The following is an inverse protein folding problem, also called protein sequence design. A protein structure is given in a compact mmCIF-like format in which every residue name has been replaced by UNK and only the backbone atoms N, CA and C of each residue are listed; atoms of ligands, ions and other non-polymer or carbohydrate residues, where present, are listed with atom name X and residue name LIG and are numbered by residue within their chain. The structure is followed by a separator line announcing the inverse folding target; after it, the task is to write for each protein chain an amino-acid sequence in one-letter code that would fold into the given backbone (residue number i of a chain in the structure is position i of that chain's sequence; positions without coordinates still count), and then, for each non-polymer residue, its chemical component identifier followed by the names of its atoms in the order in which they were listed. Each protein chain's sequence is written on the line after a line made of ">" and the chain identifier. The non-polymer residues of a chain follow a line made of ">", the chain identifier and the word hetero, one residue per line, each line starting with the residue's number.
data_IF_098942626803
#
_entry.id   IF_098942626803
#
_cell.length_a   1.000
_cell.length_b   1.000
_cell.length_c   1.000
_cell.angle_alpha   90.00
_cell.angle_beta   90.00
_cell.angle_gamma   90.00
#
_symmetry.space_group_name_H-M   'P 1'
#
loop_
_entity.id
_entity.type
_entity.pdbx_description
1 polymer ?
#
# COMPACT_ATOMS: atom_id res chain seq x y z
N UNK A 1 18.57 -19.96 -14.81
CA UNK A 1 18.02 -19.15 -14.01
C UNK A 1 17.40 -17.86 -14.87
N UNK A 2 16.01 -17.45 -14.66
CA UNK A 2 15.56 -16.31 -15.40
C UNK A 2 16.72 -15.22 -15.55
N UNK A 3 16.37 -14.46 -16.66
CA UNK A 3 17.42 -13.16 -16.79
C UNK A 3 16.80 -12.27 -15.90
N UNK A 4 17.64 -11.47 -15.28
CA UNK A 4 17.24 -10.07 -14.39
C UNK A 4 17.45 -9.20 -15.48
N UNK A 5 16.52 -8.46 -15.85
CA UNK A 5 16.49 -7.05 -16.69
C UNK A 5 16.22 -5.95 -15.71
N UNK A 6 16.93 -4.64 -16.35
CA UNK A 6 16.33 -3.71 -16.01
C UNK A 6 14.75 -2.98 -15.84
N UNK A 7 14.48 -1.99 -14.89
CA UNK A 7 13.27 -1.77 -15.73
C UNK A 7 13.14 -1.08 -17.13
N UNK A 8 13.83 -0.30 -17.11
CA UNK A 8 14.09 0.71 -18.22
C UNK A 8 13.91 -0.71 -19.74
N UNK A 9 14.99 -1.66 -19.73
CA UNK A 9 14.87 -2.98 -20.75
C UNK A 9 13.56 -3.42 -20.69
N UNK A 10 12.48 -3.83 -19.62
CA UNK A 10 10.97 -4.21 -19.49
C UNK A 10 10.24 -3.28 -19.87
N UNK A 11 10.60 -2.29 -19.93
CA UNK A 11 9.59 -1.15 -20.52
C UNK A 11 9.68 -0.83 -22.03
N UNK A 12 10.87 -1.17 -22.59
CA UNK A 12 11.27 -1.44 -23.91
C UNK A 12 11.02 -2.34 -24.82
N UNK A 13 11.17 -3.70 -24.01
CA UNK A 13 10.74 -4.80 -24.24
C UNK A 13 9.19 -4.93 -24.69
N UNK A 14 7.90 -4.65 -23.57
CA UNK A 14 7.11 -4.17 -23.87
C UNK A 14 5.95 -3.87 -24.92
N UNK A 15 5.61 -4.60 -25.70
CA UNK A 15 4.30 -4.27 -26.63
C UNK A 15 2.85 -3.72 -26.14
N UNK A 16 2.39 -2.45 -26.65
CA UNK A 16 0.99 -2.42 -27.02
C UNK A 16 0.58 -1.55 -25.27
N UNK A 17 -0.39 -1.63 -24.66
CA UNK A 17 -0.78 -1.04 -23.80
C UNK A 17 0.03 -1.39 -22.44
N UNK A 18 0.62 -0.32 -21.81
CA UNK A 18 1.36 -0.69 -20.77
C UNK A 18 0.77 -0.49 -19.61
N UNK A 19 0.53 -1.30 -18.57
CA UNK A 19 -0.47 -1.02 -17.53
C UNK A 19 0.62 -0.84 -16.35
N UNK A 20 0.02 -0.59 -15.05
CA UNK A 20 0.74 -0.68 -13.66
C UNK A 20 -0.46 -0.33 -12.74
N UNK A 21 0.47 -1.61 -11.93
CA UNK A 21 -0.60 -1.69 -10.19
C UNK A 21 0.49 -1.19 -9.39
N UNK A 22 -0.02 -0.54 -8.88
CA UNK A 22 0.91 0.11 -7.39
C UNK A 22 0.81 -0.10 -6.28
N UNK A 23 1.36 -0.68 -5.13
CA UNK A 23 1.17 -0.80 -4.10
C UNK A 23 2.33 0.07 -2.96
N UNK A 24 2.85 -0.33 -2.11
CA UNK A 24 3.44 0.26 -1.27
C UNK A 24 4.82 0.36 -1.76
N UNK A 25 5.18 -0.11 -2.78
CA UNK A 25 6.52 0.13 -3.16
C UNK A 25 6.65 1.64 -3.69
N UNK A 26 5.58 1.97 -4.03
CA UNK A 26 5.90 2.90 -5.24
C UNK A 26 5.38 4.25 -3.84
N UNK A 27 4.60 4.39 -2.87
CA UNK A 27 4.77 5.15 -1.54
C UNK A 27 6.33 5.24 -0.89
N UNK A 28 6.48 3.95 -0.75
CA UNK A 28 7.91 4.05 -0.28
C UNK A 28 9.19 4.70 -1.13
N UNK A 29 8.69 4.48 -2.50
CA UNK A 29 9.75 5.36 -2.75
C UNK A 29 9.98 6.59 -3.18
N UNK A 30 8.31 7.39 -2.94
CA UNK A 30 8.55 8.75 -2.73
C UNK A 30 8.94 8.91 -1.07
N UNK A 31 9.03 8.48 -0.30
CA UNK A 31 8.98 8.56 1.29
C UNK A 31 9.09 6.99 1.83
N UNK A 32 10.13 6.49 1.86
CA UNK A 32 10.61 5.38 2.78
C UNK A 32 10.62 5.76 4.00
N UNK A 33 11.02 6.96 4.46
CA UNK A 33 10.87 7.19 5.87
C UNK A 33 9.87 7.41 6.68
N UNK A 34 8.75 7.00 5.53
CA UNK A 34 7.30 7.02 6.36
C UNK A 34 6.60 6.03 6.21
N UNK A 35 6.52 5.32 5.05
CA UNK A 35 6.10 4.17 4.36
C UNK A 35 6.08 2.98 4.69
N UNK A 36 7.90 2.64 5.01
CA UNK A 36 8.18 1.51 5.51
C UNK A 36 7.28 0.81 6.34
N UNK A 37 7.26 -0.62 6.24
CA UNK A 37 6.19 -1.32 7.53
C UNK A 37 6.93 -0.80 8.88
N UNK A 38 8.30 -1.29 8.98
CA UNK A 38 8.73 -0.88 10.20
C UNK A 38 8.03 0.35 10.85
N UNK A 39 8.40 1.02 9.78
CA UNK A 39 8.05 2.77 10.73
C UNK A 39 6.62 2.44 10.81
N UNK A 40 5.34 2.06 10.21
CA UNK A 40 4.29 2.07 10.42
C UNK A 40 3.59 1.58 11.21
N UNK A 41 4.45 0.39 11.67
CA UNK A 41 4.47 -0.41 12.94
C UNK A 41 4.92 0.33 14.21
N UNK A 42 5.54 0.79 14.31
CA UNK A 42 6.44 1.75 15.44
C UNK A 42 4.95 2.75 15.37
N UNK A 43 4.26 3.44 14.82
CA UNK A 43 3.10 4.17 15.29
C UNK A 43 2.23 3.82 15.47
N UNK A 44 1.68 2.54 14.71
CA UNK A 44 0.79 1.85 14.77
C UNK A 44 0.39 2.05 16.40
N UNK A 45 -1.20 2.40 16.66
CA UNK A 45 -1.60 2.17 17.55
C UNK A 45 -2.58 0.55 17.89
N UNK A 46 -2.24 -0.11 18.98
CA UNK A 46 -2.88 -1.41 18.77
C UNK A 46 -3.89 -1.61 19.92
N UNK A 47 -4.12 -0.43 20.95
CA UNK A 47 -4.82 -0.42 22.07
C UNK A 47 -6.33 -0.95 21.78
N UNK A 48 -6.82 -0.79 20.81
CA UNK A 48 -8.35 -1.43 20.67
C UNK A 48 -8.57 -2.56 20.09
N UNK A 49 -7.26 -3.21 19.51
CA UNK A 49 -7.23 -4.86 19.77
C UNK A 49 -7.00 -5.45 20.68
N UNK A 50 -7.11 -7.31 20.60
CA UNK A 50 -6.79 -8.27 21.02
C UNK A 50 -4.74 -8.20 21.35
N UNK A 51 -4.47 -8.14 23.02
CA UNK A 51 -3.11 -8.17 22.71
C UNK A 51 -2.08 -9.23 21.98
N UNK A 52 -3.02 -10.31 21.44
CA UNK A 52 -2.73 -11.39 20.81
C UNK A 52 -2.39 -10.56 19.12
N UNK A 53 -3.01 -9.98 18.46
CA UNK A 53 -3.06 -9.19 17.39
C UNK A 53 -1.73 -8.30 17.22
N UNK A 54 -1.16 -8.01 18.51
CA UNK A 54 -0.54 -7.33 18.04
C UNK A 54 0.88 -8.66 17.76
N UNK A 55 1.10 -9.39 19.08
CA UNK A 55 2.34 -10.77 19.18
C UNK A 55 1.95 -11.45 17.98
N UNK A 56 0.85 -11.46 17.48
CA UNK A 56 1.58 -12.15 15.64
C UNK A 56 2.55 -11.29 15.25
N UNK A 57 2.68 -10.30 15.00
CA UNK A 57 3.82 -10.13 14.28
C UNK A 57 5.13 -10.46 14.83
N UNK A 58 4.92 -10.75 15.93
CA UNK A 58 6.16 -11.63 16.55
C UNK A 58 6.54 -12.61 16.47
N UNK A 59 5.58 -13.73 16.81
CA UNK A 59 5.27 -15.14 16.11
C UNK A 59 5.21 -15.33 14.93
N UNK A 60 5.52 -14.43 13.70
CA UNK A 60 5.72 -14.32 12.38
C UNK A 60 6.72 -13.74 11.62
N UNK A 61 7.37 -13.21 12.99
CA UNK A 61 8.79 -12.55 12.74
C UNK A 61 8.77 -11.49 11.18
N UNK A 62 7.48 -11.05 11.39
CA UNK A 62 7.35 -9.45 10.28
C UNK A 62 7.07 -8.48 10.95
N UNK A 63 6.81 -7.38 10.21
CA UNK A 63 6.08 -6.16 10.71
C UNK A 63 5.25 -5.65 9.28
N UNK A 64 4.91 -6.43 8.73
CA UNK A 64 4.02 -6.14 7.57
C UNK A 64 2.63 -6.73 7.67
N UNK A 65 1.85 -5.43 7.66
CA UNK A 65 0.56 -6.06 8.14
C UNK A 65 -0.48 -6.99 7.24
N UNK A 66 -0.14 -6.92 6.06
CA UNK A 66 -0.60 -7.54 5.11
C UNK A 66 -0.47 -9.37 5.45
N UNK A 67 0.51 -9.46 5.51
CA UNK A 67 1.38 -11.06 6.24
C UNK A 67 0.21 -11.23 6.76
N UNK A 68 0.13 -10.39 8.16
CA UNK A 68 -0.21 -10.94 9.56
C UNK A 68 -1.92 -10.44 9.36
N UNK A 69 -2.45 -10.41 8.40
CA UNK A 69 -4.11 -10.09 8.26
C UNK A 69 -4.11 -11.44 7.79
N UNK A 70 -3.41 -12.00 6.67
CA UNK A 70 -3.74 -13.21 6.02
C UNK A 70 -3.15 -13.94 6.79
N UNK A 71 -2.55 -14.11 7.55
CA UNK A 71 -1.86 -15.20 8.43
C UNK A 71 -3.01 -15.50 9.18
N UNK A 72 -4.00 -14.22 10.12
CA UNK A 72 -5.15 -14.45 11.25
C UNK A 72 -6.59 -15.10 10.23
N UNK A 73 -6.69 -14.33 9.21
CA UNK A 73 -7.91 -15.03 8.16
C UNK A 73 -7.40 -16.02 7.99
N UNK A 74 -6.67 -17.08 7.66
CA UNK A 74 -6.31 -18.30 7.28
C UNK A 74 -6.79 -19.35 8.25
N UNK A 75 -6.00 -19.15 9.20
CA UNK A 75 -6.19 -19.39 10.91
C UNK A 75 -7.34 -19.45 11.29
N UNK A 76 -8.14 -18.74 11.02
CA UNK A 76 -10.11 -18.50 11.18
C UNK A 76 -10.63 -19.55 10.50
N UNK A 77 -10.24 -19.57 9.03
CA UNK A 77 -11.05 -20.49 8.24
C UNK A 77 -10.39 -22.37 8.79
N UNK A 78 -9.42 -22.34 9.37
CA UNK A 78 -8.88 -23.49 9.68
C UNK A 78 -9.07 -24.19 11.08
N UNK A 79 -9.97 -23.07 11.92
CA UNK A 79 -10.09 -23.30 13.29
C UNK A 79 -11.67 -23.66 12.96
N UNK A 80 -12.48 -23.00 12.12
CA UNK A 80 -13.80 -23.26 11.80
C UNK A 80 -14.06 -24.65 11.06
N UNK A 81 -12.95 -25.35 10.31
CA UNK A 81 -12.68 -26.68 9.90
C UNK A 81 -12.51 -27.84 11.01
N UNK A 82 -11.35 -27.26 11.91
CA UNK A 82 -10.68 -28.63 12.60
C UNK A 82 -11.21 -28.53 13.74
N UNK A 83 -11.73 -27.59 14.36
CA UNK A 83 -12.02 -27.29 16.00
C UNK A 83 -13.31 -26.19 15.82
N UNK A 84 -14.91 -26.79 15.21
CA UNK A 84 -15.63 -26.15 14.85
C UNK A 84 -16.15 -25.41 16.74
N UNK A 85 -16.11 -26.14 18.06
CA UNK A 85 -16.43 -25.86 19.23
C UNK A 85 -15.36 -24.44 19.67
N UNK A 86 -14.57 -24.22 19.06
CA UNK A 86 -13.90 -22.85 19.00
C UNK A 86 -14.18 -22.08 17.80
N UNK A 87 -15.65 -21.59 17.68
CA UNK A 87 -15.87 -20.56 16.63
C UNK A 87 -15.49 -19.55 17.08
N UNK A 88 -15.86 -18.88 18.95
CA UNK A 88 -15.58 -17.77 19.19
C UNK A 88 -13.69 -17.53 19.09
N UNK A 89 -12.96 -18.05 19.15
CA UNK A 89 -11.68 -18.25 18.86
C UNK A 89 -11.45 -17.39 17.00
N UNK A 90 -12.09 -18.32 16.30
CA UNK A 90 -12.26 -17.86 14.81
C UNK A 90 -12.53 -16.66 14.21
N UNK A 91 -13.87 -16.36 15.18
CA UNK A 91 -13.99 -14.78 15.44
C UNK A 91 -13.44 -13.87 15.59
N UNK A 92 -12.21 -14.11 16.78
CA UNK A 92 -11.94 -13.50 17.59
C UNK A 92 -10.47 -12.97 16.46
N UNK A 93 -10.04 -14.04 15.33
CA UNK A 93 -8.78 -13.60 14.32
C UNK A 93 -9.30 -13.01 13.21
N UNK A 94 -11.40 -13.05 13.35
CA UNK A 94 -11.24 -12.36 11.75
C UNK A 94 -11.39 -10.48 12.29
N UNK A 95 -11.99 -10.43 13.67
CA UNK A 95 -11.70 -9.19 14.33
C UNK A 95 -10.83 -8.42 14.49
N UNK A 96 -9.50 -9.40 14.80
CA UNK A 96 -8.58 -9.03 15.05
C UNK A 96 -7.54 -8.33 13.18
N UNK A 97 -7.92 -9.49 12.12
CA UNK A 97 -7.24 -9.12 10.76
C UNK A 97 -8.04 -7.42 10.47
N UNK A 98 -9.36 -7.62 10.61
CA UNK A 98 -10.05 -6.42 10.04
C UNK A 98 -9.67 -5.16 10.98
N UNK A 99 -9.48 -4.78 11.84
CA UNK A 99 -9.15 -4.08 13.42
C UNK A 99 -7.60 -3.81 12.58
N UNK A 100 -6.99 -4.51 12.31
CA UNK A 100 -4.99 -4.72 12.00
C UNK A 100 -5.24 -3.62 10.36
N UNK A 101 -6.23 -3.60 9.71
CA UNK A 101 -6.65 -2.93 8.88
C UNK A 101 -6.78 -1.88 8.85
N UNK A 102 -8.33 -1.55 10.49
CA UNK A 102 -7.89 0.12 10.78
C UNK A 102 -6.89 0.66 10.90
N UNK A 103 -6.02 -0.25 11.64
CA UNK A 103 -4.99 0.25 12.58
C UNK A 103 -3.61 0.85 11.14
N UNK A 104 -3.44 0.01 9.97
CA UNK A 104 -2.82 0.68 9.41
C UNK A 104 -2.83 1.60 8.30
N UNK A 105 -4.70 2.07 8.36
CA UNK A 105 -5.03 2.96 7.90
C UNK A 105 -4.78 4.39 8.14
N UNK A 106 -4.82 4.24 9.61
CA UNK A 106 -4.68 5.22 10.82
C UNK A 106 -3.29 5.56 10.69
N UNK A 107 -2.34 4.50 10.95
CA UNK A 107 -0.76 4.60 10.45
C UNK A 107 -0.33 5.80 9.35
N UNK A 108 -0.98 5.24 8.32
CA UNK A 108 -1.14 6.21 7.42
C UNK A 108 -1.06 7.29 7.25
N UNK A 109 -2.17 7.23 7.83
CA UNK A 109 -3.05 8.83 7.71
C UNK A 109 -2.17 9.72 8.15
N UNK A 110 -2.25 9.54 9.76
CA UNK A 110 -0.92 10.23 10.60
C UNK A 110 0.40 10.45 9.91
N UNK A 111 0.81 9.86 9.59
CA UNK A 111 1.85 9.51 9.14
C UNK A 111 2.39 10.56 7.98
N UNK A 112 1.13 10.48 6.96
CA UNK A 112 1.09 10.83 5.64
C UNK A 112 1.47 13.04 5.87
N UNK A 113 2.06 12.86 4.77
CA UNK A 113 2.78 14.52 4.93
C UNK A 113 1.06 15.50 4.97
N UNK A 114 1.39 16.51 5.39
CA UNK A 114 0.12 17.53 5.47
C UNK A 114 -0.28 18.20 4.66
N UNK A 115 0.46 18.56 3.57
CA UNK A 115 0.59 18.80 2.11
C UNK A 115 1.45 18.42 1.04
N UNK A 116 1.18 18.81 -0.33
CA UNK A 116 2.08 18.27 -1.42
C UNK A 116 3.18 19.08 -0.87
N UNK A 117 3.87 20.29 -1.11
CA UNK A 117 4.72 20.98 -0.26
C UNK A 117 5.53 20.35 0.21
N UNK A 118 5.09 19.07 1.45
CA UNK A 118 6.04 18.37 2.26
C UNK A 118 7.20 17.17 1.27
N UNK A 119 6.65 16.95 0.02
CA UNK A 119 7.39 15.97 -0.62
C UNK A 119 8.02 16.96 -1.60
N UNK A 120 9.47 16.38 -1.79
CA UNK A 120 10.45 17.06 -2.34
C UNK A 120 10.21 17.13 -4.03
N UNK A 121 10.30 18.37 -4.84
CA UNK A 121 10.25 18.57 -5.93
C UNK A 121 10.75 17.25 -6.94
N UNK A 122 12.06 16.80 -6.71
CA UNK A 122 12.97 15.67 -6.86
C UNK A 122 12.38 14.38 -7.24
N UNK A 123 11.81 14.68 -5.52
CA UNK A 123 11.09 13.02 -5.79
C UNK A 123 9.36 12.77 -6.30
N UNK A 124 8.84 13.72 -6.74
CA UNK A 124 7.45 14.50 -8.01
C UNK A 124 7.92 13.88 -9.16
N UNK A 125 9.10 14.45 -9.15
CA UNK A 125 10.12 13.95 -11.10
C UNK A 125 10.47 12.76 -10.87
N UNK A 126 11.13 12.36 -10.22
CA UNK A 126 11.25 10.73 -10.12
C UNK A 126 9.85 9.86 -10.33
N UNK A 127 9.33 10.21 -9.67
CA UNK A 127 7.42 9.60 -9.85
C UNK A 127 6.91 9.72 -11.38
N UNK A 128 7.08 10.94 -11.50
CA UNK A 128 6.13 11.43 -12.86
C UNK A 128 6.69 10.94 -14.30
N UNK A 129 8.04 11.11 -13.78
CA UNK A 129 9.06 9.82 -14.96
C UNK A 129 8.76 8.64 -14.91
N UNK A 130 8.64 8.02 -13.88
CA UNK A 130 8.13 6.57 -13.60
C UNK A 130 6.67 6.33 -14.02
N UNK A 131 5.29 6.94 -14.23
CA UNK A 131 4.45 7.20 -14.14
C UNK A 131 4.22 7.52 -15.80
N UNK A 132 4.90 7.85 -16.48
CA UNK A 132 5.01 8.09 -17.79
C UNK A 132 4.91 7.20 -18.66
N UNK A 133 5.77 6.18 -17.96
CA UNK A 133 6.03 4.94 -18.65
C UNK A 133 4.97 3.90 -19.09
N UNK A 134 3.94 4.67 -18.81
CA UNK A 134 2.66 3.62 -18.64
C UNK A 134 1.32 4.35 -18.81
N UNK A 135 0.40 3.38 -19.53
CA UNK A 135 -0.80 3.98 -20.28
C UNK A 135 -2.16 4.37 -19.43
N UNK A 136 -2.30 3.16 -18.28
CA UNK A 136 -3.01 3.19 -17.74
C UNK A 136 -2.39 2.83 -16.32
N UNK A 137 -2.74 3.09 -15.68
CA UNK A 137 -2.43 3.54 -13.50
C UNK A 137 -3.42 3.04 -12.87
N UNK A 138 -3.22 1.70 -11.70
CA UNK A 138 -3.77 1.64 -10.78
C UNK A 138 -3.60 1.84 -9.28
N UNK A 139 -3.70 1.54 -8.56
CA UNK A 139 -3.33 1.80 -6.99
C UNK A 139 -4.25 1.42 -6.21
N UNK A 140 -3.61 0.57 -5.41
CA UNK A 140 -4.38 -0.13 -4.16
C UNK A 140 -3.52 0.42 -2.74
N UNK A 141 -3.02 1.58 -3.07
CA UNK A 141 -2.25 1.92 -1.82
C UNK A 141 -3.51 3.06 -0.88
N UNK A 142 -3.34 3.47 0.19
CA UNK A 142 -3.88 4.12 1.03
C UNK A 142 -4.27 5.53 1.23
N UNK A 143 -2.66 5.81 0.28
CA UNK A 143 -2.03 7.24 0.51
C UNK A 143 -2.52 8.09 -0.69
N UNK A 144 -2.18 9.41 -0.78
CA UNK A 144 -2.46 10.45 -1.61
C UNK A 144 -1.62 10.55 -3.00
N UNK A 145 -0.80 10.16 -2.62
CA UNK A 145 1.07 10.47 -3.07
C UNK A 145 0.71 10.22 -4.46
N UNK A 146 0.28 9.55 -4.99
CA UNK A 146 -0.24 9.14 -6.54
C UNK A 146 -1.06 10.68 -7.10
N UNK A 147 -1.94 10.88 -6.43
CA UNK A 147 -2.77 11.86 -6.81
C UNK A 147 -2.14 12.80 -7.08
N UNK A 148 -1.17 13.55 -5.92
CA UNK A 148 -0.20 14.63 -5.85
C UNK A 148 0.68 14.27 -6.55
N UNK A 149 1.07 13.16 -7.00
CA UNK A 149 2.39 13.70 -8.13
C UNK A 149 1.76 13.82 -9.61
N UNK A 150 0.67 13.41 -9.35
CA UNK A 150 -0.37 13.85 -10.99
C UNK A 150 -0.28 15.19 -11.02
N UNK A 151 -0.79 15.98 -10.08
CA UNK A 151 -1.27 17.00 -9.90
C UNK A 151 -0.09 18.48 -9.57
N UNK A 152 1.36 17.66 -9.74
CA UNK A 152 2.22 18.40 -10.24
C UNK A 152 2.38 19.16 -11.64
N UNK A 153 1.91 20.52 -11.95
CA UNK A 153 1.54 20.65 -13.40
C UNK A 153 2.51 21.64 -13.78
N UNK A 154 3.84 22.26 -12.66
CA UNK A 154 4.84 22.53 -13.27
C UNK A 154 6.25 21.59 -13.47
N UNK A 155 6.12 20.41 -12.97
CA UNK A 155 6.92 19.26 -12.78
C UNK A 155 6.76 18.26 -14.10
N UNK A 156 8.13 18.34 -15.27
CA UNK A 156 7.82 17.59 -16.03
C UNK A 156 8.48 15.99 -16.04
N UNK A 157 7.91 14.82 -16.52
CA UNK A 157 7.15 14.99 -17.64
C UNK A 157 5.68 15.40 -17.05
N UNK A 158 5.03 16.07 -18.16
CA UNK A 158 3.21 16.40 -18.18
C UNK A 158 2.92 14.88 -18.31
N UNK A 159 2.07 14.43 -17.19
CA UNK A 159 1.28 13.01 -17.14
C UNK A 159 -0.14 13.74 -17.39
N UNK A 160 -0.47 13.43 -18.66
CA UNK A 160 -2.05 13.74 -18.62
C UNK A 160 -2.67 12.44 -18.06
N UNK A 161 -3.66 12.93 -16.89
CA UNK A 161 -4.52 11.94 -16.41
C UNK A 161 -5.77 11.74 -16.12
N UNK A 162 -6.57 10.97 -16.09
CA UNK A 162 -8.44 10.86 -15.89
C UNK A 162 -8.56 9.59 -14.84
N UNK A 163 -8.90 10.51 -13.83
CA UNK A 163 -9.72 9.68 -12.93
C UNK A 163 -10.56 9.22 -13.14
N UNK A 164 -11.78 9.68 -13.51
CA UNK A 164 -13.00 9.19 -14.08
C UNK A 164 -14.02 9.69 -13.14
N UNK A 165 -13.69 10.47 -12.38
CA UNK A 165 -14.44 11.17 -11.67
C UNK A 165 -15.11 13.01 -12.07
N UNK A 166 -14.96 12.69 -13.73
CA UNK A 166 -15.41 13.98 -14.28
C UNK A 166 -16.76 14.22 -14.23
N UNK A 167 -17.65 15.21 -14.26
CA UNK A 167 -18.93 15.51 -14.05
C UNK A 167 -18.78 15.57 -15.67
N UNK A 168 -20.35 14.81 -16.21
CA UNK A 168 -20.39 14.77 -17.97
C UNK A 168 -20.45 16.22 -18.74
N UNK A 169 -21.11 17.18 -17.94
CA UNK A 169 -21.06 18.40 -18.43
C UNK A 169 -20.11 19.96 -18.39
N UNK A 170 -18.40 19.31 -18.28
CA UNK A 170 -17.71 20.02 -18.00
C UNK A 170 -16.57 19.46 -19.33
#
# INVERSE_FOLDING_TARGET
>A
MPEVITFKDAVAQGTGRKHALLGNGFSRACRNDIFAYGKLFERADFSKLSPSAKDAFNILDTTDFEVVMEALKRAAKLVKLYAEEHGDLAGQFELDADGLREVLVSAIAESHPERPGDVDAHQYQACKTFLASFDDIYSINYDLLLYWALMQDEIKPDVGHDDGFRQPDD
#
